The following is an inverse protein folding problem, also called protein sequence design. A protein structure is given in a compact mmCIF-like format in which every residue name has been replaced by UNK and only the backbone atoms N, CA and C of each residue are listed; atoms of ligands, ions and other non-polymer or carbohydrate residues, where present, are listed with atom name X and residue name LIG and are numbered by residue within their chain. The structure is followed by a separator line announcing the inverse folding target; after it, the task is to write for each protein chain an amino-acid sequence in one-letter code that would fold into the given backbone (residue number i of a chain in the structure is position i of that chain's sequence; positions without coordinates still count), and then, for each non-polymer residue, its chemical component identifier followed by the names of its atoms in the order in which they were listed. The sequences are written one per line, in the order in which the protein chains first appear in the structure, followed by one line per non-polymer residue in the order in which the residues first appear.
data_IF_190448257288
#
_entry.id   IF_190448257288
#
_cell.length_a   1.000
_cell.length_b   1.000
_cell.length_c   1.000
_cell.angle_alpha   90.00
_cell.angle_beta   90.00
_cell.angle_gamma   90.00
#
_symmetry.space_group_name_H-M   'P 1'
#
loop_
_entity.id
_entity.type
_entity.pdbx_description
1 polymer ?
#
# COMPACT_ATOMS: atom_id res chain seq x y z
N UNK A 1 -18.65 11.73 -0.93
CA UNK A 1 -17.62 10.73 -1.21
C UNK A 1 -17.64 9.42 -0.67
N UNK A 2 -17.14 8.18 -1.36
CA UNK A 2 -17.06 7.26 -1.27
C UNK A 2 -15.57 6.49 -0.87
N UNK A 3 -15.49 5.64 0.24
CA UNK A 3 -14.10 4.83 -0.17
C UNK A 3 -13.51 4.44 -1.02
N UNK A 4 -11.99 4.60 -1.77
CA UNK A 4 -11.82 4.61 -2.85
C UNK A 4 -10.73 3.29 -2.25
N UNK A 5 -11.56 1.86 -2.31
CA UNK A 5 -11.33 0.41 -1.67
C UNK A 5 -9.63 0.42 -2.96
N UNK A 6 -9.78 0.94 -4.21
CA UNK A 6 -8.59 0.56 -4.79
C UNK A 6 -6.92 1.01 -4.81
N UNK A 7 -7.12 2.46 -4.11
CA UNK A 7 -6.11 3.26 -3.43
C UNK A 7 -5.97 2.61 -2.16
N UNK A 8 -6.84 2.39 -1.25
CA UNK A 8 -6.54 1.48 0.20
C UNK A 8 -5.79 0.19 -0.14
N UNK A 9 -6.24 -0.70 -1.03
CA UNK A 9 -5.84 -2.11 -1.36
C UNK A 9 -4.09 -1.87 -2.03
N UNK A 10 -4.32 -0.88 -2.83
CA UNK A 10 -3.00 -0.45 -3.38
C UNK A 10 -2.06 -0.38 -2.43
N UNK A 11 -2.07 0.64 -1.23
CA UNK A 11 -1.19 1.12 -0.05
C UNK A 11 -0.80 0.15 0.52
N UNK A 12 -1.67 -0.36 1.43
CA UNK A 12 -1.73 -1.87 1.93
C UNK A 12 -0.77 -3.07 1.55
N UNK A 13 -1.03 -3.17 0.38
CA UNK A 13 -0.50 -4.40 -0.77
C UNK A 13 -0.59 -5.25 0.22
N UNK A 14 -1.82 -6.31 0.82
CA UNK A 14 -2.18 -7.06 1.73
C UNK A 14 -1.38 -8.57 0.95
N UNK A 15 -1.72 -8.45 -0.49
CA UNK A 15 -1.28 -9.81 -0.82
C UNK A 15 0.07 -9.85 -1.18
N UNK A 16 0.73 -8.40 -0.87
CA UNK A 16 2.11 -8.81 -1.54
C UNK A 16 2.57 -8.43 -2.58
N UNK A 17 2.50 -7.74 -4.11
CA UNK A 17 2.17 -8.22 -5.36
C UNK A 17 1.02 -8.42 -5.79
N UNK A 18 -0.48 -8.52 -5.56
CA UNK A 18 -1.32 -8.95 -5.93
C UNK A 18 -1.81 -7.92 -6.84
N UNK A 19 -2.68 -8.13 -8.07
CA UNK A 19 -3.43 -7.45 -8.94
C UNK A 19 -4.77 -6.45 -8.02
N UNK A 20 -5.04 -5.28 -8.35
CA UNK A 20 -5.89 -4.62 -7.66
C UNK A 20 -6.93 -4.49 -9.02
N UNK A 21 -8.33 -4.39 -8.39
CA UNK A 21 -9.23 -4.54 -9.40
C UNK A 21 -10.23 -4.28 -8.68
N UNK A 22 -10.96 -2.78 -8.57
CA UNK A 22 -11.55 -1.71 -8.37
C UNK A 22 -11.84 -2.33 -6.59
N UNK A 23 -12.54 -3.07 -6.23
CA UNK A 23 -12.78 -3.39 -4.42
C UNK A 23 -11.51 -4.50 -4.09
N UNK A 24 -11.20 -4.92 -5.01
CA UNK A 24 -10.16 -6.31 -4.60
C UNK A 24 -9.16 -6.64 -5.39
N UNK A 25 -8.06 -6.87 -4.17
CA UNK A 25 -6.57 -7.74 -4.75
C UNK A 25 -7.18 -9.09 -5.09
N UNK A 26 -6.24 -9.01 -6.13
CA UNK A 26 -5.90 -10.96 -6.86
C UNK A 26 -4.67 -11.09 -6.47
N UNK A 27 -4.35 -12.37 -5.96
CA UNK A 27 -3.01 -13.12 -6.45
C UNK A 27 -3.47 -14.31 -6.76
N UNK A 28 -3.03 -14.69 -7.78
CA UNK A 28 -2.31 -16.15 -8.43
C UNK A 28 -1.65 -16.74 -7.56
N UNK A 29 -1.79 -17.82 -7.70
CA UNK A 29 -0.77 -19.25 -7.14
C UNK A 29 -1.11 -20.02 -7.98
N UNK A 30 -0.46 -20.37 -8.85
CA UNK A 30 -0.59 -21.09 -9.86
C UNK A 30 0.07 -22.83 -9.60
N UNK A 31 1.10 -22.68 -9.04
CA UNK A 31 1.51 -24.04 -7.85
C UNK A 31 0.45 -24.96 -7.13
N UNK A 32 -0.10 -23.98 -6.72
CA UNK A 32 -1.55 -24.56 -5.92
C UNK A 32 -2.92 -24.81 -6.60
N UNK A 33 -2.97 -24.45 -7.89
CA UNK A 33 -4.35 -24.32 -8.64
C UNK A 33 -4.77 -22.90 -8.04
N UNK A 34 -4.71 -22.23 -7.26
CA UNK A 34 -5.28 -21.69 -5.94
C UNK A 34 -5.66 -19.84 -6.58
N UNK A 35 -6.46 -19.58 -6.43
CA UNK A 35 -6.52 -17.81 -6.34
C UNK A 35 -6.76 -17.55 -5.13
N UNK A 36 -5.87 -16.71 -4.52
CA UNK A 36 -6.30 -15.63 -3.00
C UNK A 36 -7.17 -14.67 -3.75
N UNK A 37 -7.89 -13.69 -2.78
CA UNK A 37 -8.43 -12.29 -2.79
C UNK A 37 -8.60 -11.81 -1.44
N UNK A 38 -8.19 -10.34 -1.62
CA UNK A 38 -8.18 -9.42 -1.08
C UNK A 38 -9.22 -8.20 -1.08
N UNK A 39 -10.05 -7.86 -0.02
CA UNK A 39 -11.15 -6.78 -0.23
C UNK A 39 -11.18 -6.57 1.43
N UNK A 40 -11.63 -5.07 1.35
CA UNK A 40 -12.15 -4.41 2.81
C UNK A 40 -13.07 -4.99 3.48
N UNK A 41 -13.25 -5.96 4.71
CA UNK A 41 -14.07 -6.12 5.57
C UNK A 41 -14.77 -5.23 5.86
N UNK A 42 -16.22 -5.46 5.24
CA UNK A 42 -17.29 -4.13 5.95
C UNK A 42 -17.69 -4.47 7.07
N UNK A 43 -17.80 -3.76 7.82
CA UNK A 43 -18.92 -3.33 9.59
C UNK A 43 -20.21 -3.82 9.26
N UNK A 44 -20.77 -3.94 9.94
CA UNK A 44 -22.51 -3.12 10.37
C UNK A 44 -22.71 -1.49 10.55
N UNK A 45 -21.73 -0.69 10.15
CA UNK A 45 -21.58 0.52 10.41
C UNK A 45 -21.23 0.65 8.60
N UNK A 46 -21.89 1.23 8.22
CA UNK A 46 -22.01 2.07 6.26
C UNK A 46 -20.63 2.92 6.30
N UNK A 47 -19.91 2.54 5.44
CA UNK A 47 -18.37 2.87 4.69
C UNK A 47 -17.08 2.71 6.36
N UNK A 48 -17.63 2.12 7.35
CA UNK A 48 -16.47 1.48 7.82
C UNK A 48 -15.96 0.33 7.52
N UNK A 49 -14.74 0.08 7.97
CA UNK A 49 -13.84 -1.03 7.85
C UNK A 49 -12.83 -1.38 8.83
N UNK A 50 -12.85 -2.61 9.22
CA UNK A 50 -12.33 -2.64 10.67
C UNK A 50 -11.21 -3.41 9.98
N UNK A 51 -10.81 -3.98 8.98
CA UNK A 51 -9.72 -5.30 8.22
C UNK A 51 -10.20 -5.49 7.08
N UNK A 52 -8.72 -6.35 6.91
CA UNK A 52 -8.94 -7.28 4.94
C UNK A 52 -9.53 -7.82 5.27
N UNK A 53 -10.49 -8.56 4.41
CA UNK A 53 -10.82 -10.07 4.43
C UNK A 53 -10.49 -10.86 3.08
N UNK A 54 -10.12 -11.73 3.50
CA UNK A 54 -8.61 -12.82 2.79
C UNK A 54 -9.90 -13.77 2.20
N UNK A 55 -9.46 -14.40 0.70
CA UNK A 55 -10.46 -15.88 0.26
C UNK A 55 -9.29 -16.17 -0.27
N UNK A 56 -9.80 -17.81 0.20
CA UNK A 56 -8.68 -18.90 -0.82
C UNK A 56 -10.08 -19.58 -1.37
N UNK A 57 -9.76 -19.67 -3.03
CA UNK A 57 -10.64 -19.64 -4.38
C UNK A 57 -9.78 -20.83 -5.20
N UNK A 58 -10.66 -22.21 -5.06
CA UNK A 58 -10.20 -22.83 -6.09
C UNK A 58 -10.91 -22.81 -7.50
N UNK A 59 -10.28 -23.04 -8.43
CA UNK A 59 -11.31 -23.23 -9.83
C UNK A 59 -12.26 -24.04 -10.10
N UNK A 60 -12.30 -25.17 -8.94
CA UNK A 60 -12.71 -26.87 -9.32
C UNK A 60 -13.82 -26.74 -8.20
N UNK A 61 -13.62 -25.85 -6.91
CA UNK A 61 -14.52 -26.35 -5.64
C UNK A 61 -15.08 -24.89 -5.17
N UNK A 62 -14.47 -23.71 -5.66
CA UNK A 62 -14.82 -22.43 -5.38
C UNK A 62 -14.17 -21.87 -4.09
N UNK A 63 -14.95 -21.04 -3.24
CA UNK A 63 -14.66 -20.50 -2.04
C UNK A 63 -14.03 -21.75 -1.29
N UNK A 64 -13.13 -21.98 -0.50
CA UNK A 64 -12.55 -22.90 0.11
C UNK A 64 -12.30 -22.83 1.38
N UNK A 65 -11.62 -20.99 1.80
CA UNK A 65 -11.69 -20.52 2.90
C UNK A 65 -11.62 -19.24 3.14
N UNK A 66 -12.26 -18.66 4.04
CA UNK A 66 -12.20 -16.91 4.39
C UNK A 66 -12.20 -16.64 5.68
N UNK A 67 -11.17 -15.44 5.61
CA UNK A 67 -10.48 -14.89 7.14
C UNK A 67 -10.85 -13.26 6.84
N UNK A 68 -10.74 -12.84 7.80
CA UNK A 68 -10.63 -11.60 8.04
C UNK A 68 -9.29 -11.13 9.12
N UNK A 69 -8.45 -10.38 8.91
CA UNK A 69 -7.65 -9.69 9.64
C UNK A 69 -7.47 -8.53 9.78
N UNK A 70 -8.07 -8.04 11.25
CA UNK A 70 -8.42 -6.84 11.64
C UNK A 70 -6.92 -5.97 12.07
N UNK A 71 -7.14 -4.71 11.38
CA UNK A 71 -6.52 -3.39 11.58
C UNK A 71 -5.99 -3.44 13.36
N UNK A 72 -6.65 -3.53 14.22
CA UNK A 72 -6.60 -3.48 15.26
C UNK A 72 -5.37 -4.54 15.95
N UNK A 73 -5.69 -5.83 15.30
CA UNK A 73 -5.56 -6.80 15.94
C UNK A 73 -4.16 -7.17 15.77
N UNK A 74 -3.73 -6.36 14.38
CA UNK A 74 -2.52 -6.74 13.35
C UNK A 74 -1.65 -5.39 13.59
N UNK A 75 -2.18 -4.38 14.24
CA UNK A 75 -1.36 -3.00 14.54
C UNK A 75 -1.12 -2.50 13.63
N UNK A 76 -2.17 -2.55 12.50
CA UNK A 76 -1.74 -2.12 10.78
C UNK A 76 -1.86 0.15 11.34
N UNK A 77 -2.43 0.53 11.82
CA UNK A 77 -2.45 1.75 12.34
C UNK A 77 -1.66 2.11 13.86
N UNK A 78 -1.09 3.10 13.70
CA UNK A 78 -0.52 3.80 14.98
C UNK A 78 -1.35 4.24 16.02
N UNK A 79 -2.66 4.00 16.67
CA UNK A 79 -4.01 4.51 17.19
C UNK A 79 -3.51 4.81 18.74
N UNK A 80 -2.33 5.49 18.77
CA UNK A 80 -2.04 5.85 20.50
C UNK A 80 -2.09 7.39 20.52
N UNK A 81 -1.85 8.27 19.76
CA UNK A 81 -1.72 9.37 20.26
C UNK A 81 -3.11 10.05 19.92
N UNK A 82 -4.28 10.04 19.08
CA UNK A 82 -5.10 10.52 18.96
C UNK A 82 -6.43 10.35 20.07
N UNK A 83 -6.21 8.94 20.63
CA UNK A 83 -7.37 8.15 21.37
C UNK A 83 -8.42 8.56 22.18
N UNK A 84 -7.34 9.75 22.85
CA UNK A 84 -8.27 10.68 23.78
C UNK A 84 -9.16 11.56 23.13
N UNK A 85 -9.26 12.09 22.07
CA UNK A 85 -10.21 12.64 20.98
C UNK A 85 -11.43 12.75 20.60
N UNK A 86 -11.51 11.23 19.98
CA UNK A 86 -12.42 10.77 19.25
C UNK A 86 -12.80 9.36 19.54
N UNK A 87 -12.46 8.12 20.38
CA UNK A 87 -12.97 7.59 20.60
C UNK A 87 -12.92 6.24 20.13
N UNK A 88 -13.56 5.23 20.22
CA UNK A 88 -13.43 3.78 19.71
C UNK A 88 -13.38 3.08 18.20
N UNK A 89 -12.52 4.27 17.36
CA UNK A 89 -12.99 4.22 15.83
C UNK A 89 -11.34 4.19 15.42
N UNK A 90 -10.59 4.21 16.19
CA UNK A 90 -9.35 4.48 15.74
C UNK A 90 -8.35 3.59 14.87
N UNK A 91 -9.07 2.65 15.06
CA UNK A 91 -8.02 1.80 13.90
C UNK A 91 -9.03 1.28 13.00
N UNK A 92 -10.54 1.74 12.54
CA UNK A 92 -11.30 1.39 11.13
C UNK A 92 -10.96 2.18 9.77
N UNK A 93 -10.95 2.11 8.84
CA UNK A 93 -10.91 2.83 7.59
C UNK A 93 -12.12 3.37 7.60
N UNK A 94 -12.83 5.03 7.79
CA UNK A 94 -13.94 5.11 7.40
C UNK A 94 -14.19 6.16 6.39
N UNK A 95 -14.93 6.54 5.83
CA UNK A 95 -15.35 7.63 5.00
C UNK A 95 -14.35 9.15 5.60
N UNK A 96 -14.52 9.29 7.27
CA UNK A 96 -14.88 10.69 7.53
C UNK A 96 -12.77 10.78 7.42
N UNK A 97 -12.35 9.07 7.86
CA UNK A 97 -10.79 9.58 8.06
C UNK A 97 -9.61 9.03 7.09
N UNK A 98 -10.68 8.20 6.11
CA UNK A 98 -9.69 7.62 5.07
C UNK A 98 -8.24 8.47 4.51
N UNK A 99 -8.57 9.51 4.44
CA UNK A 99 -7.83 10.66 4.47
C UNK A 99 -6.23 10.96 5.02
N UNK A 100 -6.75 10.65 6.25
CA UNK A 100 -5.42 10.36 7.52
C UNK A 100 -5.18 9.48 7.51
N UNK A 101 -6.13 8.08 7.17
CA UNK A 101 -5.28 6.87 7.33
C UNK A 101 -4.17 6.34 6.73
N UNK A 102 -4.46 6.96 5.44
CA UNK A 102 -3.58 6.66 4.23
C UNK A 102 -2.57 7.67 4.32
N UNK A 103 -2.20 8.06 5.42
CA UNK A 103 -0.34 8.41 5.40
C UNK A 103 0.39 7.30 5.57
N UNK A 104 1.50 7.29 4.84
CA UNK A 104 2.62 6.16 4.67
C UNK A 104 3.46 6.34 6.32
N UNK A 105 3.41 7.06 6.98
CA UNK A 105 3.95 7.27 8.41
C UNK A 105 3.34 6.68 9.34
N UNK A 106 1.84 6.74 9.20
CA UNK A 106 0.71 6.02 10.52
C UNK A 106 0.08 4.73 9.49
N UNK A 107 0.72 3.86 9.00
CA UNK A 107 0.30 2.72 8.28
C UNK A 107 1.92 1.86 8.38
N UNK A 108 1.76 0.76 9.34
CA UNK A 108 2.12 -0.31 9.48
C UNK A 108 1.63 -1.84 9.13
N UNK A 109 1.94 -1.75 7.39
CA UNK A 109 0.85 -3.22 6.67
C UNK A 109 1.63 -3.76 6.65
N UNK A 110 2.94 -4.18 7.36
CA UNK A 110 4.19 -5.61 7.30
C UNK A 110 3.47 -6.51 8.22
N UNK A 111 3.26 -6.11 9.35
CA UNK A 111 2.68 -7.24 10.36
C UNK A 111 1.02 -7.37 9.58
N UNK A 112 0.43 -7.55 9.00
CA UNK A 112 -1.08 -7.46 8.59
C UNK A 112 -0.74 -8.67 7.21
N UNK A 113 0.31 -8.09 6.99
CA UNK A 113 0.97 -8.74 5.42
C UNK A 113 1.47 -10.33 5.60
N UNK A 114 2.20 -10.35 6.55
CA UNK A 114 2.88 -11.25 7.61
C UNK A 114 1.95 -12.33 8.18
N UNK A 115 0.57 -11.42 8.52
CA UNK A 115 -0.33 -12.64 9.71
C UNK A 115 -1.41 -13.28 7.85
N UNK A 116 -1.33 -12.44 6.85
CA UNK A 116 -1.98 -13.04 5.54
C UNK A 116 -0.69 -13.90 5.10
N UNK A 117 -0.03 -13.83 4.95
CA UNK A 117 1.38 -14.52 4.09
C UNK A 117 1.11 -16.01 5.47
N UNK A 118 1.58 -15.67 6.24
CA UNK A 118 1.41 -16.81 7.50
C UNK A 118 0.07 -18.04 7.38
N UNK A 119 -1.21 -17.48 7.34
CA UNK A 119 -2.05 -17.65 6.93
C UNK A 119 -2.41 -18.89 5.69
N UNK A 120 -2.26 -17.86 4.27
CA UNK A 120 -1.96 -18.07 3.05
C UNK A 120 -0.56 -19.52 2.86
N UNK A 121 0.47 -19.44 3.61
CA UNK A 121 1.47 -20.68 3.51
C UNK A 121 0.79 -21.86 4.57
N UNK A 122 -0.07 -21.90 5.69
CA UNK A 122 -0.78 -22.41 6.74
C UNK A 122 -1.07 -23.58 5.66
N UNK A 123 -2.34 -22.40 4.87
CA UNK A 123 -3.39 -23.20 4.20
C UNK A 123 -2.73 -23.78 2.86
N UNK A 124 -1.90 -23.20 2.04
CA UNK A 124 -1.60 -23.92 0.77
C UNK A 124 -0.31 -25.37 1.27
N UNK A 125 0.63 -24.80 1.97
CA UNK A 125 1.72 -25.23 2.43
C UNK A 125 2.81 -24.58 1.17
N UNK A 126 2.31 -23.52 0.68
CA UNK A 126 3.08 -22.85 -0.50
C UNK A 126 3.43 -21.27 0.41
N UNK A 127 4.63 -20.57 0.65
CA UNK A 127 4.95 -19.40 0.65
C UNK A 127 4.81 -18.81 -0.43
N UNK A 128 3.49 -17.33 -0.58
CA UNK A 128 3.85 -16.45 -1.91
C UNK A 128 5.13 -16.03 -1.67
N UNK A 129 5.76 -15.78 -3.39
CA UNK A 129 6.77 -15.15 -3.56
C UNK A 129 6.80 -13.62 -2.60
N UNK A 130 7.93 -13.64 -1.95
CA UNK A 130 8.50 -11.94 -1.42
C UNK A 130 8.22 -10.96 -3.01
N UNK A 131 7.57 -9.98 -2.17
CA UNK A 131 7.25 -9.09 -3.74
C UNK A 131 8.62 -8.63 -3.94
N UNK A 132 9.07 -8.11 -5.12
CA UNK A 132 10.33 -7.47 -5.24
C UNK A 132 10.81 -6.07 -4.04
N UNK A 133 11.85 -6.28 -3.58
CA UNK A 133 11.83 -5.19 -2.49
C UNK A 133 11.33 -3.71 -3.27
N UNK A 134 10.97 -2.86 -2.48
CA UNK A 134 10.59 -1.42 -3.14
C UNK A 134 12.38 -0.86 -2.88
N UNK A 135 12.53 -0.60 -4.36
CA UNK A 135 13.21 -0.23 -4.83
C UNK A 135 13.68 1.44 -4.19
N UNK A 136 14.76 1.43 -3.57
CA UNK A 136 14.51 2.79 -2.63
C UNK A 136 14.63 4.09 -3.56
N UNK A 137 13.57 4.80 -3.71
CA UNK A 137 12.94 5.76 -4.62
C UNK A 137 14.90 6.51 -4.44
N UNK A 138 15.24 6.19 -5.32
CA UNK A 138 16.73 7.16 -5.66
C UNK A 138 16.63 8.41 -5.20
N UNK A 139 17.13 8.55 -4.03
CA UNK A 139 17.55 10.55 -3.57
C UNK A 139 17.62 11.02 -4.67
N UNK A 140 16.80 11.97 -4.32
CA UNK A 140 17.15 12.76 -5.47
C UNK A 140 18.41 13.29 -5.69
N UNK A 141 19.19 13.29 -6.85
CA UNK A 141 20.36 13.58 -6.23
C UNK A 141 20.42 15.10 -7.04
N UNK A 142 20.10 15.40 -6.12
CA UNK A 142 20.62 17.46 -6.17
C UNK A 142 21.23 17.64 -7.54
N UNK A 143 20.62 18.30 -8.47
CA UNK A 143 20.95 18.55 -9.96
C UNK A 143 22.01 19.85 -9.28
N UNK A 144 23.01 19.85 -9.21
CA UNK A 144 23.90 20.63 -9.29
C UNK A 144 24.51 21.47 -10.72
N UNK A 145 23.13 21.97 -11.04
CA UNK A 145 22.89 22.74 -12.53
C UNK A 145 24.67 23.87 -12.27
N UNK A 146 25.32 23.18 -12.89
CA UNK A 146 26.98 23.70 -13.29
C UNK A 146 26.70 24.22 -14.18
N UNK A 147 26.44 25.75 -13.99
CA UNK A 147 26.44 26.85 -14.60
C UNK A 147 27.01 26.91 -16.18
N UNK A 148 26.98 27.06 -17.10
CA UNK A 148 26.96 26.95 -18.81
C UNK A 148 28.18 28.06 -18.52
N UNK A 149 30.04 27.88 -18.99
CA UNK A 149 30.47 29.19 -18.96
C UNK A 149 30.40 30.05 -19.60
N UNK A 150 30.79 31.46 -19.66
CA UNK A 150 30.40 32.25 -20.51
C UNK A 150 31.41 32.10 -21.96
N UNK A 151 30.66 31.54 -22.96
CA UNK A 151 31.48 32.09 -24.20
C UNK A 151 31.45 33.65 -24.61
N UNK A 152 32.45 34.15 -24.36
CA UNK A 152 32.95 35.33 -24.53
C UNK A 152 33.14 35.61 -26.15
N UNK A 153 32.33 35.63 -26.80
CA UNK A 153 32.47 36.02 -28.23
C UNK A 153 33.70 37.52 -28.63
N UNK A 154 34.46 36.44 -29.05
CA UNK A 154 35.48 38.42 -29.23
C UNK A 154 34.89 38.98 -30.70
N UNK A 155 34.62 39.92 -30.64
CA UNK A 155 34.11 41.13 -31.47
C UNK A 155 34.03 42.21 -31.60
N UNK A 156 34.23 43.45 -31.91
CA UNK A 156 35.82 44.29 -32.16
C UNK A 156 35.49 46.01 -31.67
N UNK A 157 36.68 46.37 -32.25
CA UNK A 157 36.41 47.75 -32.39
C UNK A 157 37.02 48.82 -31.13
N UNK A 158 38.62 49.24 -31.46
CA UNK A 158 39.18 50.52 -31.16
C UNK A 158 38.90 51.44 -30.35
N UNK A 159 39.70 51.97 -30.07
CA UNK A 159 40.04 53.86 -29.62
C UNK A 159 40.93 53.84 -28.48
N UNK A 160 42.33 54.67 -29.72
CA UNK A 160 42.86 55.98 -29.08
C UNK A 160 43.74 56.10 -27.88
N UNK A 161 45.43 56.62 -28.39
CA UNK A 161 46.27 57.43 -28.14
C UNK A 161 47.23 57.18 -26.90
N UNK A 162 48.35 56.64 -26.95
CA UNK A 162 49.19 57.63 -26.44
C UNK A 162 50.57 57.43 -27.73
#
# INVERSE_FOLDING_TARGET
MRVDHALVLARLDPLNSGTVTGRQQTLHLPDAGLTVTADLAQSIRADTYPGVRVRIISLQHGVLDTNVFGFTEHGTFTNAEESLAYGERAAAITLYNQDRVFQPDRCHPDRLRDAIRTYITAFTGLAPAPAPAPTPARQDSRIKISAPAPRTGSAPAARSRR
#
